data_IF_080143107877
#
_entry.id   IF_080143107877
#
_cell.length_a   1.000
_cell.length_b   1.000
_cell.length_c   1.000
_cell.angle_alpha   90.00
_cell.angle_beta   90.00
_cell.angle_gamma   90.00
#
_symmetry.space_group_name_H-M   'P 1'
#
loop_
_entity.id
_entity.type
_entity.pdbx_description
1 polymer ?
#
# COMPACT_ATOMS: atom_id res chain seq x y z
N UNK A 1 -81.97 5.06 -25.80
CA UNK A 1 -82.20 5.59 -26.91
C UNK A 1 -81.86 6.93 -26.84
N UNK A 2 -80.98 7.17 -27.86
CA UNK A 2 -80.48 8.56 -28.20
C UNK A 2 -80.00 9.84 -27.16
N UNK A 3 -79.04 9.75 -27.71
CA UNK A 3 -77.66 11.35 -27.76
C UNK A 3 -78.72 12.35 -28.03
N UNK A 4 -78.11 13.18 -27.22
CA UNK A 4 -78.29 14.57 -27.86
C UNK A 4 -76.69 15.38 -27.03
N UNK A 5 -75.78 15.94 -28.12
CA UNK A 5 -74.70 16.82 -28.27
C UNK A 5 -74.78 18.34 -27.64
N UNK A 6 -73.91 18.69 -27.18
CA UNK A 6 -73.31 20.04 -27.59
C UNK A 6 -72.11 20.10 -26.86
N UNK A 7 -70.87 20.17 -28.15
CA UNK A 7 -69.64 20.79 -27.47
C UNK A 7 -69.66 22.04 -27.91
N UNK A 8 -68.70 22.87 -27.64
CA UNK A 8 -68.33 24.19 -27.55
C UNK A 8 -67.03 24.41 -27.84
N UNK A 9 -66.47 24.32 -29.65
CA UNK A 9 -64.99 25.41 -29.70
C UNK A 9 -64.54 26.62 -28.89
N UNK A 10 -63.17 26.13 -28.80
CA UNK A 10 -62.22 27.64 -28.97
C UNK A 10 -61.17 27.36 -28.43
N UNK A 11 -59.57 27.56 -28.77
CA UNK A 11 -59.18 27.69 -29.99
C UNK A 11 -57.89 27.44 -30.02
N UNK A 12 -57.12 27.09 -31.16
CA UNK A 12 -55.80 26.41 -31.68
C UNK A 12 -54.74 28.07 -31.55
N UNK A 13 -53.92 27.88 -30.83
CA UNK A 13 -52.68 29.15 -30.55
C UNK A 13 -51.46 27.89 -30.60
N UNK A 14 -50.91 28.45 -32.33
CA UNK A 14 -49.72 27.99 -32.67
C UNK A 14 -48.51 28.67 -32.50
N UNK A 15 -48.07 28.27 -31.62
CA UNK A 15 -46.35 28.69 -30.71
C UNK A 15 -45.56 28.50 -31.35
N UNK A 16 -44.80 28.75 -32.40
CA UNK A 16 -43.74 28.73 -33.20
C UNK A 16 -42.79 28.35 -32.62
N UNK A 17 -41.82 27.04 -32.43
CA UNK A 17 -40.63 26.75 -31.89
C UNK A 17 -39.65 27.94 -33.03
N UNK A 18 -38.81 28.42 -32.28
CA UNK A 18 -37.85 29.22 -32.55
C UNK A 18 -36.52 28.40 -32.29
N UNK A 19 -36.49 27.81 -33.18
CA UNK A 19 -34.80 26.78 -32.97
C UNK A 19 -33.87 27.94 -33.60
N UNK A 20 -33.06 28.47 -32.53
CA UNK A 20 -32.02 29.52 -32.84
C UNK A 20 -31.05 28.55 -32.69
N UNK A 21 -29.99 28.49 -34.00
CA UNK A 21 -28.97 28.20 -34.10
C UNK A 21 -27.90 28.86 -33.51
N UNK A 22 -27.89 28.82 -32.35
CA UNK A 22 -26.26 29.42 -31.27
C UNK A 22 -25.04 28.26 -31.64
N UNK A 23 -24.19 29.09 -32.73
CA UNK A 23 -22.82 29.30 -33.30
C UNK A 23 -21.98 28.56 -32.30
N UNK A 24 -21.08 27.39 -32.64
CA UNK A 24 -19.88 27.17 -31.96
C UNK A 24 -18.90 27.79 -31.18
N UNK A 25 -19.46 28.08 -29.80
CA UNK A 25 -18.92 28.24 -28.11
C UNK A 25 -18.05 27.13 -28.05
N UNK A 26 -16.40 27.00 -28.28
CA UNK A 26 -15.74 26.30 -27.14
C UNK A 26 -16.65 26.18 -26.09
N UNK A 27 -16.53 25.01 -25.64
CA UNK A 27 -17.46 24.91 -23.80
C UNK A 27 -15.48 24.32 -23.04
N UNK A 28 -15.26 25.99 -23.15
CA UNK A 28 -14.22 25.22 -21.94
C UNK A 28 -14.48 25.30 -20.71
N UNK A 29 -14.91 23.98 -20.17
CA UNK A 29 -15.05 23.56 -19.24
C UNK A 29 -14.10 23.25 -18.31
N UNK A 30 -13.92 24.51 -17.10
CA UNK A 30 -12.47 24.44 -16.41
C UNK A 30 -12.86 23.54 -15.61
N UNK A 31 -12.00 22.58 -15.68
CA UNK A 31 -11.68 21.67 -14.01
C UNK A 31 -11.38 22.34 -13.01
N UNK A 32 -11.80 22.80 -12.09
CA UNK A 32 -11.16 23.22 -11.19
C UNK A 32 -9.87 21.83 -10.19
N UNK A 33 -9.67 20.77 -10.81
CA UNK A 33 -8.90 19.68 -9.88
C UNK A 33 -8.14 18.99 -11.35
N UNK A 34 -8.84 18.92 -12.71
CA UNK A 34 -7.96 18.01 -13.25
C UNK A 34 -7.46 19.42 -14.64
N UNK A 35 -6.41 19.07 -14.83
CA UNK A 35 -5.44 19.74 -16.13
C UNK A 35 -5.73 19.11 -17.17
N UNK A 36 -6.17 17.98 -17.53
CA UNK A 36 -6.43 16.94 -19.18
C UNK A 36 -8.02 17.81 -19.91
N UNK A 37 -7.71 17.69 -21.06
CA UNK A 37 -9.13 18.30 -21.61
C UNK A 37 -9.69 17.16 -21.88
N UNK A 38 -10.88 17.76 -21.84
CA UNK A 38 -12.56 16.85 -21.78
C UNK A 38 -12.02 15.89 -22.85
N UNK A 39 -11.49 14.91 -23.09
CA UNK A 39 -11.49 14.17 -24.10
C UNK A 39 -12.09 12.82 -23.46
N UNK A 40 -13.80 12.52 -24.32
CA UNK A 40 -14.97 11.66 -23.91
C UNK A 40 -14.25 10.65 -24.67
N UNK A 41 -12.58 10.23 -24.63
CA UNK A 41 -12.11 9.25 -25.55
C UNK A 41 -11.65 7.91 -24.75
N UNK A 42 -11.47 6.77 -24.51
CA UNK A 42 -11.07 5.73 -23.75
C UNK A 42 -9.59 5.72 -24.22
N UNK A 43 -8.55 6.60 -24.94
CA UNK A 43 -7.43 6.55 -25.74
C UNK A 43 -6.34 6.69 -24.34
N UNK A 44 -7.02 7.30 -23.08
CA UNK A 44 -6.49 7.58 -22.19
C UNK A 44 -5.37 6.27 -21.05
N UNK A 45 -6.93 5.00 -21.68
CA UNK A 45 -6.08 3.83 -21.27
C UNK A 45 -4.99 3.13 -22.13
N UNK A 46 -4.39 3.79 -23.31
CA UNK A 46 -4.11 3.03 -23.96
C UNK A 46 -2.44 4.24 -24.15
N UNK A 47 -1.72 3.40 -24.08
CA UNK A 47 -0.20 4.52 -24.12
C UNK A 47 -0.26 4.38 -25.95
N UNK A 48 0.96 5.98 -25.96
CA UNK A 48 0.43 6.90 -27.15
C UNK A 48 0.73 5.97 -28.16
N UNK A 49 -0.14 5.82 -29.67
CA UNK A 49 -0.04 5.37 -30.47
C UNK A 49 1.79 4.83 -31.55
N UNK A 50 2.59 5.44 -31.04
CA UNK A 50 3.82 5.63 -31.08
C UNK A 50 4.70 4.72 -30.99
N UNK A 51 4.25 3.98 -29.44
CA UNK A 51 5.12 3.12 -28.64
C UNK A 51 4.37 1.80 -29.14
N UNK A 52 3.37 1.61 -29.63
CA UNK A 52 2.55 0.15 -30.08
C UNK A 52 3.36 -0.66 -30.65
N UNK A 53 3.72 -1.99 -30.64
CA UNK A 53 4.40 -2.43 -30.88
C UNK A 53 6.15 -2.43 -30.78
N UNK A 54 6.70 -1.11 -29.96
CA UNK A 54 7.70 -0.82 -29.53
C UNK A 54 8.55 -1.96 -28.68
N UNK A 55 9.62 -2.17 -28.06
CA UNK A 55 10.19 -3.40 -27.30
C UNK A 55 10.13 -2.74 -25.93
N UNK A 56 11.20 -1.29 -26.26
CA UNK A 56 11.67 -0.77 -25.22
C UNK A 56 10.56 0.31 -24.87
N UNK A 57 9.80 1.01 -23.95
CA UNK A 57 9.74 2.57 -24.29
C UNK A 57 10.36 3.00 -23.29
N UNK A 58 11.48 4.41 -23.62
CA UNK A 58 12.07 5.23 -22.56
C UNK A 58 11.42 5.99 -21.19
N UNK A 59 11.31 5.31 -20.11
CA UNK A 59 10.64 5.84 -18.60
C UNK A 59 11.70 7.21 -17.75
N UNK A 60 11.55 7.90 -17.56
CA UNK A 60 12.62 8.30 -16.50
C UNK A 60 12.76 7.57 -15.38
N UNK A 61 13.20 8.39 -13.98
CA UNK A 61 13.26 7.95 -12.66
C UNK A 61 11.79 8.16 -11.91
N UNK A 62 11.63 7.55 -11.03
CA UNK A 62 10.65 7.43 -9.85
C UNK A 62 10.97 8.66 -9.22
N UNK A 63 9.30 9.03 -8.85
CA UNK A 63 9.37 10.51 -7.66
C UNK A 63 9.86 10.07 -6.47
N UNK A 64 11.32 10.81 -6.07
CA UNK A 64 11.64 10.36 -4.85
C UNK A 64 10.76 11.36 -3.48
N UNK A 65 11.23 10.68 -2.36
CA UNK A 65 10.41 11.54 -1.21
C UNK A 65 10.68 13.34 -0.62
N UNK A 66 11.92 13.57 -1.09
CA UNK A 66 12.68 14.93 -0.98
C UNK A 66 12.20 16.00 -2.01
N UNK A 67 11.83 14.95 -3.54
CA UNK A 67 11.40 16.17 -4.17
C UNK A 67 9.97 16.29 -4.08
N UNK A 68 8.87 15.30 -3.35
CA UNK A 68 7.54 15.10 -3.02
C UNK A 68 7.31 16.06 -1.85
N UNK A 69 8.41 16.44 -1.13
CA UNK A 69 7.99 17.46 0.16
C UNK A 69 8.29 18.91 -0.32
N UNK A 70 8.99 19.33 -1.58
CA UNK A 70 9.08 20.45 -1.35
C UNK A 70 7.70 21.19 -2.05
N UNK A 71 7.16 20.18 -2.86
CA UNK A 71 5.85 20.27 -3.92
C UNK A 71 4.46 20.77 -2.31
N UNK A 72 3.33 21.81 -3.06
CA UNK A 72 2.07 21.95 -2.17
C UNK A 72 1.34 20.79 -2.42
N UNK A 73 0.23 20.74 -1.10
CA UNK A 73 -0.66 19.45 -1.18
C UNK A 73 -1.91 19.48 -2.94
N UNK A 74 -1.78 20.99 -3.27
CA UNK A 74 -2.60 20.63 -4.36
C UNK A 74 -1.90 20.35 -5.52
N UNK A 75 -0.55 20.21 -5.39
CA UNK A 75 0.17 20.01 -7.18
C UNK A 75 0.52 18.20 -6.23
N UNK A 76 0.55 17.70 -5.66
CA UNK A 76 0.43 16.87 -4.81
C UNK A 76 -0.85 15.46 -5.71
N UNK A 77 -2.12 16.30 -5.10
CA UNK A 77 -3.54 15.75 -5.52
C UNK A 77 -3.55 15.33 -6.93
N UNK A 78 -2.63 16.28 -7.48
CA UNK A 78 -3.26 16.48 -9.11
C UNK A 78 -1.78 15.68 -9.45
N UNK A 79 -0.73 15.60 -9.13
CA UNK A 79 0.22 14.61 -9.51
C UNK A 79 -0.32 12.74 -9.32
N UNK A 80 -0.93 12.58 -8.54
CA UNK A 80 -1.31 11.45 -7.83
C UNK A 80 -2.47 11.12 -8.71
N UNK A 81 -3.36 11.78 -9.55
CA UNK A 81 -4.45 11.68 -10.78
C UNK A 81 -3.47 10.96 -12.31
N UNK A 82 -2.12 11.79 -12.38
CA UNK A 82 -1.62 11.90 -13.65
C UNK A 82 -0.55 10.48 -13.11
N UNK A 83 -0.36 9.97 -12.18
CA UNK A 83 0.31 8.64 -12.08
C UNK A 83 -0.37 7.50 -11.71
N UNK A 84 -1.82 7.58 -11.33
CA UNK A 84 -3.04 6.58 -11.29
C UNK A 84 -3.22 6.30 -12.91
N UNK A 85 -3.60 7.76 -13.74
CA UNK A 85 -4.13 7.27 -15.08
C UNK A 85 -2.81 6.38 -15.66
N UNK A 86 -1.68 6.38 -15.33
CA UNK A 86 -0.05 6.06 -16.43
C UNK A 86 -0.38 4.57 -15.63
N UNK A 87 -0.59 4.13 -14.06
CA UNK A 87 -1.07 3.05 -13.72
C UNK A 87 -2.31 2.44 -14.74
N UNK A 88 -3.49 2.90 -14.54
CA UNK A 88 -4.04 2.22 -15.10
C UNK A 88 -4.08 1.67 -16.61
N UNK A 89 -3.38 2.39 -17.18
CA UNK A 89 -2.86 2.49 -18.90
C UNK A 89 -1.62 1.05 -19.21
N UNK A 90 -0.51 1.51 -17.73
CA UNK A 90 0.18 0.25 -17.76
C UNK A 90 -0.77 -0.73 -17.36
N UNK A 91 -1.55 -1.21 -16.83
CA UNK A 91 -2.39 -2.84 -16.42
C UNK A 91 -2.79 -2.76 -17.53
N UNK A 92 -3.58 -2.25 -17.96
CA UNK A 92 -4.45 -2.60 -18.95
C UNK A 92 -3.31 -3.45 -20.07
N UNK A 93 -2.37 -2.28 -20.57
CA UNK A 93 -1.32 -3.07 -21.55
C UNK A 93 -0.77 -4.90 -21.14
N UNK A 94 -0.41 -4.37 -20.05
CA UNK A 94 -0.40 -5.76 -19.16
C UNK A 94 -0.90 -6.91 -19.25
N UNK A 95 -2.14 -6.33 -19.10
CA UNK A 95 -3.61 -7.56 -19.05
C UNK A 95 -3.57 -7.86 -20.49
N UNK A 96 -3.64 -7.00 -21.73
CA UNK A 96 -3.37 -7.34 -22.80
C UNK A 96 -2.03 -8.45 -23.32
N UNK A 97 -1.08 -7.73 -22.85
CA UNK A 97 0.19 -8.35 -23.12
C UNK A 97 0.44 -10.32 -22.75
N UNK A 98 -0.45 -10.00 -21.40
CA UNK A 98 -0.11 -11.73 -20.77
C UNK A 98 -1.45 -12.46 -21.53
N UNK A 99 -2.71 -11.58 -22.19
CA UNK A 99 -3.96 -12.30 -23.32
C UNK A 99 -3.36 -13.00 -24.67
N UNK A 100 -2.57 -12.35 -25.41
CA UNK A 100 -1.36 -12.07 -26.38
C UNK A 100 -0.33 -13.01 -26.02
N UNK A 101 -0.17 -13.50 -24.83
CA UNK A 101 1.58 -14.26 -24.87
C UNK A 101 2.30 -13.42 -24.95
N UNK A 102 2.13 -12.12 -24.93
CA UNK A 102 3.94 -11.60 -25.20
C UNK A 102 4.39 -10.71 -24.31
N UNK A 103 5.66 -10.57 -24.17
CA UNK A 103 6.29 -10.01 -22.99
C UNK A 103 5.86 -8.37 -23.41
N UNK A 104 5.58 -8.44 -21.92
CA UNK A 104 5.38 -6.78 -21.56
C UNK A 104 6.62 -5.31 -21.76
N UNK A 105 6.43 -4.76 -22.52
CA UNK A 105 6.95 -3.72 -22.59
C UNK A 105 7.62 -2.97 -21.57
N UNK A 106 8.72 -3.07 -20.96
CA UNK A 106 9.17 -2.20 -20.09
C UNK A 106 8.23 -2.55 -18.42
N UNK A 107 8.73 -3.19 -18.00
CA UNK A 107 7.65 -3.34 -16.65
C UNK A 107 8.31 -3.03 -15.48
N UNK A 108 9.36 -2.48 -15.70
CA UNK A 108 10.49 -1.51 -14.85
C UNK A 108 9.21 -0.08 -14.75
N UNK A 109 8.50 0.26 -15.87
CA UNK A 109 7.94 1.56 -15.57
C UNK A 109 6.57 1.30 -14.67
N UNK A 110 5.57 0.04 -14.20
CA UNK A 110 5.12 0.21 -13.27
C UNK A 110 5.77 0.17 -12.46
N UNK A 111 6.71 -0.75 -11.92
CA UNK A 111 7.31 -0.54 -10.56
C UNK A 111 7.70 1.14 -10.18
N UNK A 112 8.12 1.76 -11.37
CA UNK A 112 8.69 3.06 -10.53
C UNK A 112 7.08 4.14 -10.64
N UNK A 113 6.18 3.32 -11.17
CA UNK A 113 5.19 4.68 -11.06
C UNK A 113 4.39 3.75 -9.61
N UNK A 114 4.45 2.85 -9.03
CA UNK A 114 3.89 2.44 -8.05
C UNK A 114 5.29 2.74 -6.70
N UNK A 115 6.28 2.60 -6.61
CA UNK A 115 7.33 3.50 -6.09
C UNK A 115 7.15 4.80 -5.59
N UNK A 116 6.45 5.51 -6.99
CA UNK A 116 6.08 7.33 -7.08
C UNK A 116 4.55 7.35 -5.97
N UNK A 117 4.14 6.20 -6.60
CA UNK A 117 2.47 6.71 -5.67
C UNK A 117 2.96 6.55 -3.84
N UNK A 118 3.25 5.22 -3.77
CA UNK A 118 3.74 4.99 -2.11
C UNK A 118 4.47 5.67 -1.61
N UNK A 119 5.53 6.77 -2.59
CA UNK A 119 6.27 7.64 -1.40
C UNK A 119 5.43 8.74 -1.33
N UNK A 120 4.63 9.18 -2.09
CA UNK A 120 3.49 10.01 -2.36
C UNK A 120 2.50 10.15 -0.93
N UNK A 121 1.90 8.85 -1.22
CA UNK A 121 1.12 8.40 0.16
C UNK A 121 1.70 8.91 1.62
N UNK A 122 3.45 8.39 1.17
CA UNK A 122 4.55 8.48 2.52
C UNK A 122 4.34 9.79 3.09
N UNK A 123 4.71 10.68 2.04
CA UNK A 123 4.70 12.32 2.38
C UNK A 123 3.72 13.19 2.84
N UNK A 124 2.41 12.61 2.14
CA UNK A 124 1.09 13.25 3.39
C UNK A 124 0.82 12.49 4.44
N UNK A 125 1.45 11.04 4.27
CA UNK A 125 0.79 11.02 5.86
C UNK A 125 1.83 11.67 6.82
N UNK A 126 3.27 11.56 6.54
CA UNK A 126 4.15 12.15 7.36
C UNK A 126 3.45 13.64 7.32
N UNK A 127 3.13 14.71 6.73
CA UNK A 127 2.50 16.17 6.83
C UNK A 127 1.26 15.29 7.22
N UNK A 128 0.25 14.81 7.40
CA UNK A 128 -0.76 14.73 8.02
C UNK A 128 -0.92 14.19 10.23
N UNK A 129 0.33 13.25 10.14
CA UNK A 129 0.72 12.90 11.23
C UNK A 129 1.32 14.38 12.18
N UNK A 130 2.23 14.95 11.74
CA UNK A 130 2.72 16.17 11.88
C UNK A 130 2.27 17.27 12.44
N UNK A 131 0.79 17.35 11.43
CA UNK A 131 -0.17 17.74 11.81
C UNK A 131 -1.02 17.80 13.35
N UNK A 132 -1.54 16.11 13.30
CA UNK A 132 -2.10 16.13 14.10
C UNK A 132 -1.44 15.45 15.60
N UNK A 133 -0.29 15.61 15.17
CA UNK A 133 0.41 15.70 16.57
C UNK A 133 0.78 16.82 17.69
N UNK A 134 0.76 17.97 16.88
CA UNK A 134 0.85 19.74 16.94
C UNK A 134 -0.88 19.81 17.69
N UNK A 135 -1.87 19.53 17.06
CA UNK A 135 -2.77 20.09 17.25
C UNK A 135 -3.67 19.25 18.60
N UNK A 136 -3.19 17.49 18.28
CA UNK A 136 -4.17 17.05 19.30
C UNK A 136 -3.26 16.12 20.50
N UNK A 137 -1.94 16.11 19.61
CA UNK A 137 -0.58 14.92 21.05
C UNK A 137 -1.37 13.15 20.29
N UNK A 138 -2.11 13.20 19.04
CA UNK A 138 -2.19 11.92 18.62
C UNK A 138 -2.12 11.86 17.00
N UNK A 139 -1.32 10.94 16.52
CA UNK A 139 -1.10 10.11 15.08
C UNK A 139 -1.76 10.65 13.64
N UNK A 140 -2.88 10.82 14.33
CA UNK A 140 -4.28 10.86 13.42
C UNK A 140 -4.31 9.63 12.43
N UNK A 141 -3.92 8.39 12.83
CA UNK A 141 -4.43 7.24 12.08
C UNK A 141 -5.41 7.07 12.57
N UNK A 142 -5.88 5.45 11.77
CA UNK A 142 -7.24 4.32 12.44
C UNK A 142 -6.56 4.26 14.03
N UNK A 143 -7.42 4.39 14.96
CA UNK A 143 -7.28 4.52 16.54
C UNK A 143 -7.14 2.70 16.89
N UNK A 144 -5.89 2.50 17.67
CA UNK A 144 -5.71 0.83 17.83
C UNK A 144 -5.57 0.73 19.46
N UNK A 145 -5.90 -0.47 19.56
CA UNK A 145 -5.81 -1.11 20.88
C UNK A 145 -5.47 -2.58 20.84
N UNK A 146 -4.27 -2.88 21.86
CA UNK A 146 -3.89 -3.97 22.43
C UNK A 146 -4.86 -4.81 23.10
N UNK A 147 -5.34 -5.92 22.41
CA UNK A 147 -6.47 -6.74 23.33
C UNK A 147 -6.13 -7.97 23.41
N UNK A 148 -6.19 -9.03 24.19
CA UNK A 148 -5.97 -10.05 24.56
C UNK A 148 -7.26 -10.47 23.78
N UNK A 149 -6.63 -11.26 22.56
CA UNK A 149 -7.36 -12.25 21.57
C UNK A 149 -7.75 -13.50 22.33
N UNK A 150 -8.80 -14.52 21.34
CA UNK A 150 -9.35 -15.57 22.17
C UNK A 150 -8.18 -16.21 22.37
N UNK A 151 -7.22 -16.85 21.82
CA UNK A 151 -6.62 -17.77 21.84
C UNK A 151 -5.28 -17.34 23.17
N UNK A 152 -5.53 -15.90 23.88
CA UNK A 152 -5.12 -15.79 24.76
C UNK A 152 -3.18 -14.63 24.27
N UNK A 153 -3.54 -14.41 23.32
CA UNK A 153 -2.48 -13.65 23.06
C UNK A 153 -2.36 -12.22 22.08
N UNK A 154 -1.77 -11.31 22.24
CA UNK A 154 -1.97 -9.91 22.15
C UNK A 154 -2.31 -9.88 20.78
N UNK A 155 -3.58 -9.15 20.42
CA UNK A 155 -3.47 -8.98 19.07
C UNK A 155 -3.70 -7.31 19.00
N UNK A 156 -3.70 -6.64 17.65
CA UNK A 156 -3.96 -4.93 17.85
C UNK A 156 -5.42 -5.01 17.02
N UNK A 157 -5.87 -4.15 18.22
CA UNK A 157 -7.87 -4.25 17.65
C UNK A 157 -7.52 -2.81 17.07
N UNK A 158 -8.21 -3.16 15.51
CA UNK A 158 -8.20 -1.73 15.25
C UNK A 158 -9.83 -1.06 15.36
N UNK A 159 -9.72 -0.05 15.78
CA UNK A 159 -11.08 0.72 16.29
C UNK A 159 -12.16 0.94 14.62
N UNK A 160 -12.92 0.76 14.22
CA UNK A 160 -14.02 0.98 13.41
C UNK A 160 -15.34 1.92 13.95
N UNK A 161 -15.54 2.86 12.91
CA UNK A 161 -16.80 3.72 13.21
C UNK A 161 -17.78 2.79 13.38
N UNK A 162 -18.84 3.35 14.49
CA UNK A 162 -20.01 2.44 14.64
C UNK A 162 -21.04 3.69 14.69
N UNK A 163 -22.40 3.38 13.67
CA UNK A 163 -23.63 4.16 14.53
C UNK A 163 -23.96 4.22 16.08
N UNK A 164 -23.66 3.38 16.48
CA UNK A 164 -24.41 2.80 17.85
C UNK A 164 -22.93 2.43 18.59
N UNK A 165 -23.70 2.77 20.16
CA UNK A 165 -22.33 2.59 21.15
C UNK A 165 -21.73 0.98 21.20
N UNK A 166 -20.92 1.07 21.55
CA UNK A 166 -20.31 -0.30 21.63
C UNK A 166 -21.02 -1.77 22.68
N UNK A 167 -21.91 -0.85 23.48
CA UNK A 167 -22.28 -1.50 24.38
C UNK A 167 -23.94 -2.29 24.28
N UNK A 168 -24.45 -2.02 23.20
CA UNK A 168 -25.71 -2.52 22.35
C UNK A 168 -25.76 -2.95 20.77
N UNK A 169 -24.42 -3.07 20.76
CA UNK A 169 -24.59 -3.30 19.02
C UNK A 169 -23.77 -4.83 19.40
N UNK A 170 -25.60 -5.42 18.91
CA UNK A 170 -25.02 -6.72 19.12
C UNK A 170 -24.66 -7.85 18.08
N UNK A 171 -24.07 -7.02 16.99
CA UNK A 171 -23.01 -7.68 15.94
C UNK A 171 -21.72 -7.85 16.37
N UNK A 172 -21.42 -6.74 16.70
CA UNK A 172 -20.17 -6.41 17.76
C UNK A 172 -19.82 -7.06 18.75
N UNK A 173 -21.11 -7.65 19.62
CA UNK A 173 -20.46 -8.46 20.76
C UNK A 173 -20.91 -10.07 19.88
N UNK A 174 -21.23 -10.56 19.12
CA UNK A 174 -21.03 -11.75 18.05
C UNK A 174 -19.97 -12.05 17.89
N UNK A 175 -19.48 -10.91 17.00
CA UNK A 175 -17.73 -11.48 16.54
C UNK A 175 -16.97 -11.15 17.37
N UNK A 176 -17.03 -10.90 18.79
CA UNK A 176 -15.60 -10.62 19.88
C UNK A 176 -16.48 -12.13 21.04
N UNK A 177 -17.37 -12.64 20.87
CA UNK A 177 -17.63 -13.50 21.41
C UNK A 177 -17.24 -15.21 21.12
N UNK A 178 -16.16 -15.19 20.56
CA UNK A 178 -15.51 -16.56 20.03
C UNK A 178 -14.97 -16.93 21.76
N UNK A 179 -15.83 -17.94 21.98
CA UNK A 179 -15.35 -18.70 23.54
C UNK A 179 -14.61 -19.50 23.27
N UNK A 180 -13.01 -19.56 24.12
CA UNK A 180 -12.33 -20.89 23.84
C UNK A 180 -12.08 -21.29 25.49
N UNK A 181 -12.14 -22.19 25.58
CA UNK A 181 -12.21 -22.73 27.23
C UNK A 181 -10.71 -22.30 27.49
N UNK A 182 -10.56 -21.48 28.39
CA UNK A 182 -9.43 -20.95 29.49
C UNK A 182 -8.50 -22.11 29.52
N UNK A 183 -8.70 -23.49 30.08
CA UNK A 183 -7.75 -24.08 30.01
C UNK A 183 -6.85 -24.58 28.97
N UNK A 184 -7.47 -24.68 27.97
CA UNK A 184 -6.93 -24.90 26.89
C UNK A 184 -6.37 -23.97 26.31
N UNK A 185 -7.00 -22.39 26.75
CA UNK A 185 -5.78 -21.54 25.98
C UNK A 185 -4.61 -21.47 26.73
N UNK A 186 -4.68 -21.83 28.59
CA UNK A 186 -3.56 -21.58 29.25
C UNK A 186 -2.84 -22.79 28.86
N UNK A 187 -2.58 -23.75 28.24
CA UNK A 187 -2.27 -24.55 27.61
C UNK A 187 -1.73 -24.42 26.51
N UNK A 188 -2.25 -23.79 25.55
CA UNK A 188 -1.56 -23.39 24.48
C UNK A 188 -0.51 -22.48 24.56
N UNK A 189 -0.87 -20.67 25.79
CA UNK A 189 0.01 -20.32 25.63
C UNK A 189 1.15 -20.63 26.33
N UNK A 190 1.25 -21.54 27.37
CA UNK A 190 2.24 -22.06 27.82
C UNK A 190 3.56 -23.11 26.61
N UNK A 191 2.66 -24.02 25.78
CA UNK A 191 2.67 -24.63 24.58
C UNK A 191 3.57 -23.80 23.55
N UNK A 192 3.40 -22.53 23.67
CA UNK A 192 3.48 -21.86 22.60
C UNK A 192 4.77 -20.65 23.09
N UNK A 193 4.94 -20.72 24.32
CA UNK A 193 5.99 -19.70 24.97
C UNK A 193 6.89 -21.08 24.78
N UNK A 194 6.77 -22.08 25.24
CA UNK A 194 8.10 -22.87 25.06
C UNK A 194 8.93 -23.41 23.55
N UNK A 195 7.53 -23.13 22.22
CA UNK A 195 8.12 -23.52 21.57
C UNK A 195 9.35 -22.28 20.88
N UNK A 196 8.29 -20.80 21.13
CA UNK A 196 9.50 -19.67 21.37
C UNK A 196 11.02 -19.96 21.69
N UNK A 197 10.85 -20.40 22.98
CA UNK A 197 12.20 -20.29 23.52
C UNK A 197 13.00 -21.87 22.99
N UNK A 198 12.64 -22.01 22.71
CA UNK A 198 12.89 -23.56 21.53
C UNK A 198 13.52 -23.10 20.29
N UNK A 199 12.99 -22.21 19.32
CA UNK A 199 13.51 -21.64 18.54
C UNK A 199 13.99 -20.68 18.53
N UNK A 200 14.50 -20.03 19.60
CA UNK A 200 15.55 -18.98 19.85
C UNK A 200 16.73 -19.60 20.40
N UNK A 201 16.39 -20.18 21.01
CA UNK A 201 17.56 -21.29 21.63
C UNK A 201 18.50 -22.16 20.31
N UNK A 202 17.71 -22.76 19.53
CA UNK A 202 18.01 -23.36 17.94
C UNK A 202 18.48 -21.70 17.31
N UNK A 203 18.06 -21.03 17.07
CA UNK A 203 18.82 -19.63 16.20
C UNK A 203 20.18 -19.57 17.32
N UNK A 204 19.90 -19.00 18.02
CA UNK A 204 21.49 -19.03 18.90
C UNK A 204 22.44 -19.83 18.88
N UNK A 205 21.98 -21.22 18.81
CA UNK A 205 22.87 -22.73 18.70
C UNK A 205 23.15 -22.69 17.56
N UNK A 206 22.72 -21.87 15.88
CA UNK A 206 22.77 -21.80 14.62
C UNK A 206 23.81 -20.96 14.37
N UNK A 207 23.48 -19.71 15.36
CA UNK A 207 24.57 -18.17 14.99
C UNK A 207 25.60 -18.54 15.84
N UNK A 208 25.66 -19.12 16.91
CA UNK A 208 26.96 -19.73 17.58
C UNK A 208 27.78 -20.69 16.91
N UNK A 209 27.39 -21.67 15.77
CA UNK A 209 28.10 -22.32 15.18
C UNK A 209 28.68 -21.93 13.60
N UNK A 210 27.93 -20.39 13.22
CA UNK A 210 27.55 -20.05 12.21
C UNK A 210 28.78 -19.23 12.57
N UNK A 211 28.96 -18.30 13.47
CA UNK A 211 30.02 -17.56 14.01
C UNK A 211 31.50 -18.39 14.05
N UNK A 212 31.43 -19.16 14.80
CA UNK A 212 32.97 -20.40 14.23
C UNK A 212 33.06 -20.77 13.17
N UNK A 213 32.07 -21.16 12.49
CA UNK A 213 32.49 -21.97 10.89
C UNK A 213 33.23 -19.95 10.00
N UNK A 214 32.75 -19.03 10.29
CA UNK A 214 33.30 -17.59 10.03
C UNK A 214 34.85 -17.56 10.13
N UNK A 215 34.73 -17.72 11.85
CA UNK A 215 36.39 -17.33 12.27
C UNK A 215 37.32 -18.66 11.63
N UNK A 216 36.65 -19.79 11.26
CA UNK A 216 37.57 -20.61 10.79
C UNK A 216 37.75 -20.42 9.44
N UNK A 217 36.96 -19.94 8.86
CA UNK A 217 37.12 -19.61 7.42
C UNK A 217 37.85 -18.05 6.82
N UNK A 218 37.59 -17.62 7.86
CA UNK A 218 38.46 -16.07 7.63
C UNK A 218 39.40 -15.82 9.00
N UNK A 219 40.38 -16.17 9.53
CA UNK A 219 40.74 -15.75 10.54
C UNK A 219 41.21 -14.43 10.97
N UNK A 220 41.77 -13.37 9.54
CA UNK A 220 41.69 -12.18 9.77
C UNK A 220 40.39 -11.25 9.92
N UNK A 221 39.40 -11.76 9.39
CA UNK A 221 37.94 -11.38 10.20
C UNK A 221 37.82 -10.07 10.74
N UNK A 222 37.35 -9.17 10.72
CA UNK A 222 36.98 -7.77 11.49
C UNK A 222 36.04 -8.22 12.69
N UNK A 223 36.22 -8.12 13.73
CA UNK A 223 35.81 -8.39 15.01
C UNK A 223 34.70 -7.55 15.83
N UNK A 224 34.95 -6.37 15.01
CA UNK A 224 33.42 -5.44 15.51
C UNK A 224 32.33 -5.52 14.44
N UNK A 225 32.44 -5.58 12.80
CA UNK A 225 31.75 -6.10 12.17
C UNK A 225 30.92 -7.00 12.62
N UNK A 226 31.88 -8.60 13.02
CA UNK A 226 30.80 -9.89 13.34
C UNK A 226 29.98 -9.26 14.43
N UNK A 227 30.43 -8.72 15.49
CA UNK A 227 29.34 -8.56 16.71
C UNK A 227 28.48 -7.03 16.52
N UNK A 228 28.54 -6.53 15.07
CA UNK A 228 27.60 -5.92 15.30
C UNK A 228 26.19 -6.93 14.26
N UNK A 229 27.23 -7.66 13.28
CA UNK A 229 26.19 -8.81 12.88
C UNK A 229 24.90 -9.34 13.87
N UNK A 230 25.88 -10.25 15.14
CA UNK A 230 25.61 -11.05 15.83
C UNK A 230 25.58 -10.79 17.29
N UNK A 231 24.82 -9.79 17.80
CA UNK A 231 24.99 -9.08 18.99
C UNK A 231 24.91 -9.89 20.06
N UNK A 232 24.00 -11.16 19.93
CA UNK A 232 23.49 -11.99 20.75
C UNK A 232 24.71 -13.07 20.76
N UNK A 233 25.32 -13.15 20.16
CA UNK A 233 26.71 -14.15 20.21
C UNK A 233 27.95 -13.81 21.02
N UNK A 234 28.31 -14.46 22.14
CA UNK A 234 29.69 -13.72 22.77
C UNK A 234 30.67 -15.11 22.20
N UNK A 235 31.54 -14.10 21.39
CA UNK A 235 32.38 -14.05 20.65
C UNK A 235 33.67 -15.05 21.16
N UNK A 236 34.02 -14.42 22.66
CA UNK A 236 34.94 -14.78 23.55
C UNK A 236 34.74 -16.37 24.05
N UNK A 237 33.68 -16.80 23.55
CA UNK A 237 33.49 -17.95 24.23
C UNK A 237 33.00 -18.83 22.98
N UNK A 238 33.15 -18.45 21.69
CA UNK A 238 33.17 -18.98 20.24
C UNK A 238 34.84 -19.46 19.96
N UNK A 239 35.68 -18.97 20.07
CA UNK A 239 37.24 -19.17 20.62
C UNK A 239 37.51 -19.79 21.27
N UNK A 240 36.68 -19.95 22.93
CA UNK A 240 37.25 -20.90 23.39
C UNK A 240 36.65 -22.33 23.08
N UNK A 241 35.51 -21.78 21.87
CA UNK A 241 35.06 -23.43 22.24
C UNK A 241 36.08 -24.54 21.05
N UNK A 242 36.08 -25.78 21.48
CA UNK A 242 36.64 -26.99 20.66
C UNK A 242 36.46 -26.98 19.28
N UNK A 243 35.45 -26.69 18.60
CA UNK A 243 35.03 -26.47 17.80
C UNK A 243 35.48 -25.14 16.51
N UNK A 244 36.71 -23.87 17.56
CA UNK A 244 37.22 -22.97 16.83
C UNK A 244 38.72 -23.96 16.52
N UNK A 245 38.83 -23.95 15.28
CA UNK A 245 40.21 -24.54 14.74
C UNK A 245 40.82 -23.77 12.91
N UNK A 246 41.29 -22.56 13.62
CA UNK A 246 41.88 -21.46 12.38
C UNK A 246 42.95 -22.30 11.37
N UNK A 247 42.76 -21.87 10.22
CA UNK A 247 43.99 -22.49 9.88
C UNK A 247 45.26 -21.72 10.23
N UNK A 248 46.46 -22.15 9.71
CA UNK A 248 47.28 -21.03 10.46
C UNK A 248 47.67 -19.98 9.37
N UNK A 249 47.85 -19.31 9.93
CA UNK A 249 47.54 -17.65 9.54
C UNK A 249 49.16 -17.18 9.01
N UNK A 250 49.32 -17.43 7.92
CA UNK A 250 51.13 -16.62 7.44
C UNK A 250 50.47 -15.23 6.96
N UNK A 251 51.63 -14.39 7.86
CA UNK A 251 51.48 -12.96 7.52
C UNK A 251 52.21 -13.13 6.34
N UNK A 252 52.21 -12.60 5.29
CA UNK A 252 52.41 -11.92 4.25
C UNK A 252 52.96 -10.37 4.06
#
# INVERSE_FOLDING_TARGET
>A
MANFTKALHLSKSYGKSLFSTLRNGHICNSRMISTTLYLRDFMAFFDDKKNWGATEVKSGRSWQKDDLRIKSNPDLHKLWYVLLKERNMLLTMEQECKEQMKLFPSPERLDKVEESMENLEEVVRERNRAYHELERGEIGEQPKETIIGPFGLPEEYKMTEHSIPKEINAEWYKQQQIKCDPRDVAEFGRKYREKEFIEKRRQHKRDFNHVIGLLNRFPKMDMEALKEQYPDVDIEKAKASRKYKPPPVFDD
#
